data_IF_269519638008
#
_entry.id   IF_269519638008
#
_cell.length_a   1.000
_cell.length_b   1.000
_cell.length_c   1.000
_cell.angle_alpha   90.00
_cell.angle_beta   90.00
_cell.angle_gamma   90.00
#
_symmetry.space_group_name_H-M   'P 1'
#
loop_
_entity.id
_entity.type
_entity.pdbx_description
1 polymer ?
#
# COMPACT_ATOMS: atom_id res chain seq x y z
N UNK A 1 -9.63 18.70 10.67
CA UNK A 1 -9.17 17.49 10.43
C UNK A 1 -7.94 17.39 10.20
N UNK A 2 -6.92 15.93 10.10
CA UNK A 2 -5.37 16.11 9.77
C UNK A 2 -5.51 15.75 8.21
N UNK A 3 -4.91 16.62 7.54
CA UNK A 3 -4.91 15.94 6.12
C UNK A 3 -3.94 15.04 5.18
N UNK A 4 -3.19 14.11 6.11
CA UNK A 4 -3.05 13.33 6.49
C UNK A 4 -4.13 11.76 5.96
N UNK A 5 -5.31 11.75 6.55
CA UNK A 5 -5.95 10.48 6.72
C UNK A 5 -6.64 10.70 5.45
N UNK A 6 -7.21 11.34 5.06
CA UNK A 6 -8.03 11.49 3.61
C UNK A 6 -7.35 10.92 2.41
N UNK A 7 -5.72 11.03 2.24
CA UNK A 7 -4.72 10.36 1.30
C UNK A 7 -4.52 8.98 1.19
N UNK A 8 -4.86 8.71 2.83
CA UNK A 8 -4.44 7.32 3.03
C UNK A 8 -5.92 6.22 2.40
N UNK A 9 -6.84 7.09 2.89
CA UNK A 9 -8.78 6.54 2.64
C UNK A 9 -8.59 6.59 1.37
N UNK A 10 -7.91 7.29 0.47
CA UNK A 10 -8.04 6.88 -1.33
C UNK A 10 -7.01 6.19 -1.54
N UNK A 11 -5.66 5.96 -0.86
CA UNK A 11 -5.51 4.27 -1.27
C UNK A 11 -5.99 3.01 -1.27
N UNK A 12 -7.29 2.89 -0.98
CA UNK A 12 -8.02 1.47 -0.40
C UNK A 12 -8.69 1.13 -1.85
N UNK A 13 -7.96 0.02 -1.96
CA UNK A 13 -8.61 -0.64 -3.60
C UNK A 13 -7.60 -0.29 -4.75
N UNK A 14 -6.21 0.25 -4.32
CA UNK A 14 -5.18 0.55 -4.92
C UNK A 14 -4.81 -0.84 -5.00
N UNK A 15 -3.79 -0.76 -6.46
CA UNK A 15 -3.23 -2.27 -6.42
C UNK A 15 -1.35 -2.29 -6.21
N UNK A 16 -0.69 -2.40 -5.87
CA UNK A 16 0.60 -2.59 -5.27
C UNK A 16 1.51 -3.15 -6.44
N UNK A 17 2.17 -2.88 -7.17
CA UNK A 17 3.05 -2.69 -8.69
C UNK A 17 4.54 -2.86 -8.19
N UNK A 18 5.42 -3.70 -8.61
CA UNK A 18 6.61 -3.82 -8.43
C UNK A 18 7.47 -4.02 -10.33
N UNK A 19 7.79 -3.31 -10.66
CA UNK A 19 8.44 -3.94 -11.95
C UNK A 19 7.54 -3.61 -13.19
N UNK A 20 6.44 -3.40 -12.90
CA UNK A 20 5.16 -3.46 -13.55
C UNK A 20 4.58 -4.42 -13.41
N UNK A 21 4.56 -5.14 -12.61
CA UNK A 21 4.04 -6.49 -12.15
C UNK A 21 3.18 -6.00 -10.75
N UNK A 22 1.71 -7.02 -10.85
CA UNK A 22 0.98 -6.36 -9.98
C UNK A 22 0.82 -7.45 -8.83
N UNK A 23 0.93 -7.26 -7.49
CA UNK A 23 1.40 -8.01 -6.16
C UNK A 23 0.39 -8.10 -5.59
N UNK A 24 -0.21 -7.11 -4.63
CA UNK A 24 -1.39 -7.24 -4.07
C UNK A 24 -2.19 -5.87 -4.41
N UNK A 25 -2.99 -6.13 -3.34
CA UNK A 25 -4.47 -5.19 -3.44
C UNK A 25 -4.61 -4.30 -2.11
N UNK A 26 -4.66 -2.94 -1.53
CA UNK A 26 -4.41 -2.36 -0.48
C UNK A 26 -6.07 -2.81 -0.04
N UNK A 27 -6.43 -3.53 1.17
CA UNK A 27 -7.61 -3.74 1.71
C UNK A 27 -8.13 -2.95 2.55
N UNK A 28 -7.22 -1.98 3.80
CA UNK A 28 -7.32 -1.48 4.67
C UNK A 28 -6.16 -0.58 5.47
N UNK A 29 -6.14 -0.25 6.37
CA UNK A 29 -5.35 0.97 6.70
C UNK A 29 -4.99 0.72 8.31
N UNK A 30 -4.07 0.60 8.65
CA UNK A 30 -3.89 0.68 10.40
C UNK A 30 -3.12 2.24 10.94
N UNK A 31 -4.02 2.99 11.52
CA UNK A 31 -2.93 3.73 12.44
C UNK A 31 -1.89 3.38 13.37
N UNK A 32 -1.08 2.86 13.02
CA UNK A 32 0.20 2.45 13.88
C UNK A 32 0.79 3.27 14.81
N UNK A 33 2.04 2.93 15.57
CA UNK A 33 2.43 3.99 16.54
C UNK A 33 3.34 4.91 16.25
N UNK A 34 4.44 4.71 15.00
CA UNK A 34 5.38 5.05 14.49
C UNK A 34 4.85 5.35 12.66
N UNK A 35 4.33 4.87 12.23
CA UNK A 35 3.77 4.87 11.02
C UNK A 35 2.26 4.50 10.64
N UNK A 36 1.23 5.17 9.56
CA UNK A 36 0.25 4.43 8.85
C UNK A 36 0.80 2.73 8.44
N UNK A 37 0.38 1.66 8.52
CA UNK A 37 0.36 0.17 7.79
C UNK A 37 -0.83 0.27 6.80
N UNK A 38 0.05 -0.21 6.18
CA UNK A 38 -1.38 -0.70 4.55
C UNK A 38 -1.55 -2.40 4.70
N UNK A 39 -2.80 -2.33 4.94
CA UNK A 39 -3.13 -3.49 5.20
C UNK A 39 -2.91 -4.63 3.53
N UNK A 40 -2.87 -5.50 2.89
CA UNK A 40 -2.77 -5.43 2.10
C UNK A 40 -3.11 -7.39 1.22
N UNK A 41 -4.06 -7.39 0.39
CA UNK A 41 -4.11 -8.73 0.29
C UNK A 41 -3.71 -9.06 -1.71
N UNK A 42 -2.89 -10.38 -1.46
CA UNK A 42 -2.00 -10.60 -2.82
C UNK A 42 -2.88 -11.89 -3.68
N UNK A 43 -2.80 -12.25 -4.55
CA UNK A 43 -3.45 -13.38 -5.42
C UNK A 43 -3.80 -14.28 -4.78
N UNK A 44 -2.91 -14.79 -3.91
CA UNK A 44 -2.96 -16.06 -3.44
C UNK A 44 -4.26 -15.68 -1.86
N UNK A 45 -4.78 -14.99 -1.75
CA UNK A 45 -5.54 -14.73 -0.84
C UNK A 45 -4.77 -14.41 0.75
N UNK A 46 -3.63 -14.51 0.66
CA UNK A 46 -3.01 -13.64 1.85
C UNK A 46 -2.81 -12.52 2.20
N UNK A 47 -2.84 -11.79 3.53
CA UNK A 47 -2.70 -11.01 3.98
C UNK A 47 -1.20 -10.29 4.26
N UNK A 48 -0.84 -9.38 4.02
CA UNK A 48 0.84 -8.60 4.74
C UNK A 48 -0.08 -7.21 5.20
N UNK A 49 0.90 -6.66 5.89
CA UNK A 49 1.32 -5.00 6.09
C UNK A 49 2.19 -4.86 5.91
N UNK A 50 2.00 -3.53 5.47
CA UNK A 50 3.21 -2.75 4.16
C UNK A 50 3.06 -1.46 5.21
N UNK A 51 4.54 -0.77 5.37
CA UNK A 51 4.49 0.21 6.49
C UNK A 51 4.26 1.43 4.74
N UNK A 52 3.37 2.37 5.29
CA UNK A 52 3.53 3.98 4.36
C UNK A 52 4.56 4.57 4.67
N UNK A 53 5.66 4.04 4.23
CA UNK A 53 7.02 4.93 4.10
C UNK A 53 7.63 5.09 3.05
N UNK A 54 7.94 6.33 2.43
CA UNK A 54 9.32 6.31 1.21
C UNK A 54 10.16 4.81 0.73
N UNK A 55 10.57 4.43 2.29
CA UNK A 55 11.20 3.49 2.10
C UNK A 55 10.97 2.15 1.63
N UNK A 56 9.85 1.93 1.72
CA UNK A 56 8.93 0.87 1.05
C UNK A 56 8.01 1.11 0.06
N UNK A 57 7.05 2.49 -0.05
CA UNK A 57 6.42 3.33 -1.16
C UNK A 57 7.16 4.13 -2.05
N UNK A 58 6.70 4.47 -3.32
CA UNK A 58 7.41 5.12 -4.23
C UNK A 58 6.20 5.71 -4.85
N UNK A 59 5.88 5.73 -6.00
CA UNK A 59 4.84 6.54 -6.79
C UNK A 59 3.45 6.13 -6.79
N UNK A 60 2.72 7.22 -5.83
CA UNK A 60 0.79 6.49 -5.72
C UNK A 60 0.47 7.43 -7.49
N UNK A 61 -0.23 6.63 -7.77
CA UNK A 61 -0.89 7.51 -9.22
C UNK A 61 -1.94 6.71 -8.84
N UNK A 62 -2.65 7.68 -8.02
CA UNK A 62 -4.44 7.56 -7.56
C UNK A 62 -5.06 7.38 -8.96
N UNK A 63 -5.02 7.96 -10.26
CA UNK A 63 -5.78 7.81 -11.49
C UNK A 63 -5.87 6.87 -12.01
N UNK A 64 -5.20 6.09 -12.03
CA UNK A 64 -4.79 4.50 -12.56
C UNK A 64 -5.14 3.45 -11.21
N UNK A 65 -5.02 4.01 -9.80
CA UNK A 65 -5.16 3.33 -9.15
C UNK A 65 -3.73 2.34 -8.48
N UNK A 66 -2.74 2.69 -8.60
CA UNK A 66 -1.29 1.76 -8.39
C UNK A 66 -0.69 2.82 -7.53
N UNK A 67 0.01 2.09 -7.02
CA UNK A 67 1.07 2.10 -5.68
C UNK A 67 2.52 1.61 -5.93
N UNK A 68 3.69 1.99 -6.19
CA UNK A 68 4.75 1.58 -6.48
C UNK A 68 5.23 0.96 -5.16
N UNK A 69 5.57 -0.52 -5.12
CA UNK A 69 6.25 -1.30 -3.79
C UNK A 69 7.62 -1.14 -4.09
N UNK A 70 8.29 -0.81 -2.96
CA UNK A 70 10.04 -0.61 -3.61
C UNK A 70 10.91 -1.87 -2.99
N UNK A 71 9.59 -2.76 -2.13
CA UNK A 71 10.25 -3.54 -1.63
C UNK A 71 9.75 -5.19 -1.48
N UNK A 72 9.81 -5.92 -3.02
CA UNK A 72 8.57 -6.72 -3.09
C UNK A 72 8.51 -7.95 -1.51
N UNK A 73 9.58 -8.01 -1.69
CA UNK A 73 10.14 -9.40 -0.20
C UNK A 73 9.59 -9.40 1.30
N UNK A 74 8.84 -7.72 1.19
CA UNK A 74 7.40 -7.79 2.11
C UNK A 74 6.23 -8.33 2.22
N UNK A 75 6.25 -9.19 0.72
CA UNK A 75 5.37 -10.27 0.61
C UNK A 75 5.48 -11.44 0.77
N UNK A 76 6.71 -11.86 1.38
CA UNK A 76 6.95 -12.90 1.00
C UNK A 76 6.83 -13.98 2.40
#
# INVERSE_FOLDING_TARGET
MKKGQYYVADLIGCTLVHEGETLAEVVSSIDGAQAVLLEVRTADEQLYMVPYLKEYIGEVDLKNRTIELKTPWILA
#
